data_IF_196272175403
#
_entry.id   IF_196272175403
#
_cell.length_a   1.000
_cell.length_b   1.000
_cell.length_c   1.000
_cell.angle_alpha   90.00
_cell.angle_beta   90.00
_cell.angle_gamma   90.00
#
_symmetry.space_group_name_H-M   'P 1'
#
loop_
_entity.id
_entity.type
_entity.pdbx_description
1 polymer ?
#
# COMPACT_ATOMS: atom_id res chain seq x y z
N UNK A 1 7.86 -2.71 0.64
CA UNK A 1 7.63 -0.93 1.38
C UNK A 1 8.66 -1.34 2.70
N UNK A 2 9.54 -0.42 2.71
CA UNK A 2 10.41 -0.17 3.99
C UNK A 2 9.73 1.24 4.82
N UNK A 3 9.49 1.73 4.27
CA UNK A 3 8.75 3.34 4.59
C UNK A 3 7.42 3.63 3.98
N UNK A 4 6.94 4.32 4.52
CA UNK A 4 5.51 5.46 3.75
C UNK A 4 5.81 6.83 3.99
N UNK A 5 5.73 7.39 2.60
CA UNK A 5 5.97 8.57 2.07
C UNK A 5 4.47 9.90 2.85
N UNK A 6 4.95 11.09 2.87
CA UNK A 6 3.80 12.26 3.49
C UNK A 6 4.43 13.37 2.96
N UNK A 7 3.94 14.22 2.55
CA UNK A 7 3.52 15.57 3.07
C UNK A 7 3.45 16.60 4.02
N UNK A 8 3.07 15.60 5.20
CA UNK A 8 2.22 15.82 6.03
C UNK A 8 2.82 16.33 6.95
N UNK A 9 3.40 18.09 6.75
CA UNK A 9 4.54 18.51 8.05
C UNK A 9 3.88 18.13 9.62
N UNK A 10 2.91 18.71 9.71
CA UNK A 10 2.44 18.22 11.09
C UNK A 10 2.38 17.09 11.41
N UNK A 11 2.08 16.47 10.46
CA UNK A 11 2.84 14.67 11.13
C UNK A 11 3.76 14.49 11.31
N UNK A 12 4.83 15.31 10.57
CA UNK A 12 6.48 14.82 10.72
C UNK A 12 6.99 15.32 11.69
N UNK A 13 6.55 16.04 12.48
CA UNK A 13 6.61 16.96 13.54
C UNK A 13 6.59 16.36 14.71
N UNK A 14 5.68 15.23 14.47
CA UNK A 14 4.88 14.27 15.37
C UNK A 14 5.73 13.29 15.75
N UNK A 15 6.78 12.86 14.43
CA UNK A 15 7.42 11.54 14.46
C UNK A 15 8.70 11.82 15.22
N UNK A 16 9.48 10.98 16.09
CA UNK A 16 10.54 10.82 16.43
C UNK A 16 11.49 10.72 15.11
N UNK A 17 12.70 11.79 15.42
CA UNK A 17 13.41 12.07 14.23
C UNK A 17 14.65 10.99 13.72
N UNK A 18 14.63 10.02 14.46
CA UNK A 18 15.19 8.65 14.23
C UNK A 18 14.21 7.83 13.46
N UNK A 19 13.09 8.31 13.08
CA UNK A 19 12.34 7.42 12.05
C UNK A 19 12.05 8.36 10.78
N UNK A 20 12.35 8.93 10.32
CA UNK A 20 12.13 10.20 9.57
C UNK A 20 13.47 10.47 8.50
N UNK A 21 13.02 10.52 7.58
CA UNK A 21 13.96 10.49 6.12
C UNK A 21 13.47 11.66 5.20
N UNK A 22 14.28 12.75 5.05
CA UNK A 22 13.80 13.67 4.11
C UNK A 22 14.52 13.14 2.42
N UNK A 23 13.42 13.36 1.46
CA UNK A 23 14.60 12.96 0.22
C UNK A 23 13.80 14.91 -0.42
N UNK A 24 14.82 15.28 -1.12
CA UNK A 24 14.70 16.24 -1.72
C UNK A 24 14.84 16.18 -3.10
N UNK A 25 13.22 16.21 -4.21
CA UNK A 25 13.52 15.78 -5.22
C UNK A 25 13.39 16.88 -6.59
N UNK A 26 14.41 16.85 -7.45
CA UNK A 26 14.74 17.70 -8.69
C UNK A 26 13.12 18.26 -8.76
N UNK A 27 12.28 17.75 -9.48
CA UNK A 27 10.90 18.39 -10.00
C UNK A 27 10.19 18.78 -8.51
N UNK A 28 9.57 17.78 -7.70
CA UNK A 28 8.77 17.86 -6.91
C UNK A 28 9.20 18.48 -5.32
N UNK A 29 9.82 18.55 -5.29
CA UNK A 29 10.55 19.09 -3.72
C UNK A 29 10.58 18.24 -3.18
N UNK A 30 10.90 18.81 -1.43
CA UNK A 30 10.86 17.78 -0.39
C UNK A 30 9.59 16.57 -0.41
N UNK A 31 10.28 15.66 0.27
CA UNK A 31 9.15 14.16 0.43
C UNK A 31 9.99 13.81 1.66
N UNK A 32 9.18 13.60 3.09
CA UNK A 32 9.56 13.20 3.80
C UNK A 32 8.55 11.29 3.78
N UNK A 33 9.91 10.71 4.85
CA UNK A 33 9.42 9.14 4.30
C UNK A 33 9.45 8.94 5.95
N UNK A 34 8.19 7.79 6.66
CA UNK A 34 8.14 7.19 7.77
C UNK A 34 8.85 6.31 8.03
N UNK A 35 9.66 5.82 8.28
CA UNK A 35 10.46 4.02 8.49
C UNK A 35 9.28 3.06 9.18
N UNK A 36 9.02 1.95 8.88
CA UNK A 36 8.34 1.21 9.26
C UNK A 36 8.21 0.29 10.55
N UNK A 37 9.41 1.34 11.41
CA UNK A 37 10.06 0.77 12.44
C UNK A 37 8.83 1.48 13.09
N UNK A 38 8.63 2.92 13.36
CA UNK A 38 7.75 3.66 14.01
C UNK A 38 6.50 2.97 13.87
N UNK A 39 5.96 2.05 13.00
CA UNK A 39 4.48 1.71 12.84
C UNK A 39 4.47 0.41 13.77
N UNK A 40 5.55 0.11 14.15
CA UNK A 40 5.18 -1.56 15.33
C UNK A 40 4.26 -1.60 16.13
N UNK A 41 4.27 -0.34 17.12
CA UNK A 41 3.50 -0.76 18.21
C UNK A 41 2.28 0.10 17.99
N UNK A 42 1.85 0.49 16.95
CA UNK A 42 0.88 0.89 16.06
C UNK A 42 -0.40 -0.07 15.11
N UNK A 43 0.24 -1.13 14.99
CA UNK A 43 -0.22 -2.05 14.02
C UNK A 43 -1.12 -2.96 15.01
N UNK A 44 -2.39 -3.44 14.64
CA UNK A 44 -3.82 -4.23 15.23
C UNK A 44 -2.53 -5.40 15.33
N UNK A 45 -2.67 -6.19 16.56
CA UNK A 45 -2.11 -7.70 16.28
C UNK A 45 -2.51 -8.38 16.70
N UNK A 46 -4.47 -8.25 17.31
CA UNK A 46 -5.17 -8.94 17.05
C UNK A 46 -5.64 -10.03 15.85
N UNK A 47 -6.67 -10.96 16.04
CA UNK A 47 -6.76 -11.78 14.68
C UNK A 47 -7.97 -11.12 14.45
N UNK A 48 -7.91 -10.44 12.98
CA UNK A 48 -9.44 -9.68 12.50
C UNK A 48 -10.00 -10.66 11.81
N UNK A 49 -11.45 -10.89 12.14
CA UNK A 49 -12.12 -11.71 11.41
C UNK A 49 -12.97 -11.04 9.73
N UNK A 50 -13.13 -9.58 10.24
CA UNK A 50 -13.40 -8.66 8.64
C UNK A 50 -11.99 -8.35 8.71
N UNK A 51 -11.62 -8.05 7.19
CA UNK A 51 -10.35 -7.22 6.83
C UNK A 51 -11.19 -7.25 5.11
N UNK A 52 -10.88 -5.54 5.44
CA UNK A 52 -10.97 -4.50 3.68
C UNK A 52 -9.72 -4.65 3.40
N UNK A 53 -9.25 -4.80 2.12
CA UNK A 53 -7.68 -4.44 1.45
C UNK A 53 -8.79 -2.97 0.43
N UNK A 54 -7.87 -2.21 0.36
CA UNK A 54 -8.10 -1.29 -0.97
C UNK A 54 -6.96 -1.41 -1.81
N UNK A 55 -6.88 -1.20 -3.10
CA UNK A 55 -6.10 -0.85 -3.95
C UNK A 55 -6.31 0.01 -4.29
N UNK A 56 -5.46 1.27 -4.58
CA UNK A 56 -5.72 2.76 -5.08
C UNK A 56 -5.23 2.57 -6.41
N UNK A 57 -6.05 3.41 -7.03
CA UNK A 57 -5.43 4.18 -8.78
C UNK A 57 -5.80 5.32 -8.95
N UNK A 58 -4.59 6.29 -9.90
CA UNK A 58 -5.30 7.59 -9.50
C UNK A 58 -5.56 8.20 -11.34
N UNK A 59 -7.13 8.40 -11.20
CA UNK A 59 -7.41 8.93 -12.29
C UNK A 59 -6.89 10.08 -12.86
N UNK A 60 -6.88 9.98 -14.10
CA UNK A 60 -6.22 11.02 -14.90
C UNK A 60 -7.30 12.54 -14.77
N UNK A 61 -8.38 12.02 -14.71
CA UNK A 61 -9.72 12.68 -15.00
C UNK A 61 -11.25 12.11 -14.51
N UNK A 62 -12.02 12.88 -14.00
CA UNK A 62 -13.44 12.17 -13.35
C UNK A 62 -13.39 12.38 -11.86
N UNK A 63 -14.86 11.70 -11.72
CA UNK A 63 -14.87 11.93 -9.94
C UNK A 63 -14.48 10.11 -9.90
N UNK A 64 -13.89 10.70 -8.44
CA UNK A 64 -13.51 9.25 -7.38
C UNK A 64 -14.49 8.38 -7.20
N UNK A 65 -14.42 7.03 -7.15
CA UNK A 65 -15.17 5.91 -7.26
C UNK A 65 -14.50 5.01 -6.41
N UNK A 66 -15.61 3.89 -5.76
CA UNK A 66 -14.92 2.66 -5.22
C UNK A 66 -15.57 1.34 -5.51
N UNK A 67 -14.82 0.53 -6.28
CA UNK A 67 -15.59 -0.44 -6.77
C UNK A 67 -15.35 -2.04 -5.72
N UNK A 68 -16.10 -2.70 -5.96
CA UNK A 68 -15.02 -3.73 -5.38
C UNK A 68 -14.30 -5.15 -6.72
N UNK A 69 -13.15 -5.75 -6.29
CA UNK A 69 -12.10 -6.48 -6.56
C UNK A 69 -12.83 -7.97 -6.51
N UNK A 70 -12.55 -8.63 -7.73
CA UNK A 70 -12.13 -10.02 -8.03
C UNK A 70 -11.20 -10.75 -6.79
N UNK A 71 -11.15 -11.95 -6.36
CA UNK A 71 -10.06 -12.97 -5.83
C UNK A 71 -8.55 -12.19 -7.07
N UNK A 72 -9.19 -12.86 -8.24
CA UNK A 72 -7.92 -12.62 -9.39
C UNK A 72 -7.41 -10.92 -9.50
N UNK A 73 -8.09 -9.58 -9.92
CA UNK A 73 -7.62 -8.77 -9.56
C UNK A 73 -7.05 -8.41 -8.56
N UNK A 74 -7.28 -8.38 -6.65
CA UNK A 74 -6.61 -8.15 -5.81
C UNK A 74 -5.36 -9.23 -5.98
N UNK A 75 -5.29 -11.00 -6.46
CA UNK A 75 -4.26 -11.31 -6.26
C UNK A 75 -2.95 -10.61 -7.17
N UNK A 76 -3.60 -10.29 -8.14
CA UNK A 76 -2.34 -9.83 -9.43
C UNK A 76 -2.23 -8.14 -8.76
N UNK A 77 -3.08 -7.08 -8.34
CA UNK A 77 -2.64 -6.74 -7.80
C UNK A 77 -1.16 -6.36 -6.36
N UNK A 78 -1.85 -7.13 -5.76
CA UNK A 78 -0.81 -7.58 -4.49
C UNK A 78 0.48 -8.61 -5.31
N UNK A 79 0.56 -9.11 -6.20
CA UNK A 79 1.83 -9.43 -6.84
C UNK A 79 2.60 -8.53 -7.23
N UNK A 80 1.94 -7.50 -8.01
CA UNK A 80 2.33 -6.38 -8.46
C UNK A 80 3.31 -5.43 -7.35
N UNK A 81 2.48 -5.10 -6.81
CA UNK A 81 2.96 -4.20 -5.53
C UNK A 81 3.94 -5.15 -4.52
N UNK A 82 3.48 -6.20 -3.73
CA UNK A 82 4.40 -6.48 -2.95
C UNK A 82 5.52 -7.76 -3.19
N UNK A 83 5.13 -8.65 -3.56
CA UNK A 83 5.47 -9.70 -4.06
C UNK A 83 6.90 -9.27 -4.97
N UNK A 84 6.28 -8.83 -6.26
CA UNK A 84 7.78 -8.51 -7.56
C UNK A 84 8.00 -7.04 -6.94
N UNK A 85 7.30 -6.23 -6.20
CA UNK A 85 7.86 -4.52 -6.56
C UNK A 85 8.09 -3.98 -7.76
N UNK A 86 7.40 -3.53 -8.39
CA UNK A 86 7.53 -3.08 -10.08
C UNK A 86 7.49 -1.74 -9.54
N UNK A 87 8.85 -1.39 -9.70
CA UNK A 87 9.60 0.23 -10.46
C UNK A 87 10.26 -1.10 -11.52
N UNK A 88 9.45 -1.07 -12.51
CA UNK A 88 9.72 -2.24 -13.61
C UNK A 88 10.92 -1.68 -14.54
N UNK A 89 11.60 -0.92 -14.20
CA UNK A 89 12.99 -0.71 -14.48
C UNK A 89 14.02 -1.22 -13.32
N UNK A 90 14.12 -1.19 -12.50
CA UNK A 90 15.02 -1.52 -11.17
C UNK A 90 14.61 -2.86 -11.47
N UNK A 91 13.53 -3.82 -11.87
CA UNK A 91 13.88 -5.15 -11.62
C UNK A 91 14.76 -6.10 -12.42
N UNK A 92 14.48 -5.54 -13.38
CA UNK A 92 15.74 -5.93 -14.88
C UNK A 92 17.19 -5.76 -14.78
N UNK A 93 17.56 -4.27 -14.56
CA UNK A 93 18.64 -4.12 -14.25
C UNK A 93 19.17 -4.83 -13.09
N UNK A 94 18.17 -4.95 -11.76
CA UNK A 94 18.64 -5.77 -10.80
C UNK A 94 19.45 -7.15 -11.10
N UNK A 95 18.01 -8.02 -11.72
CA UNK A 95 18.49 -9.54 -12.43
C UNK A 95 20.02 -9.86 -13.23
N UNK A 96 20.14 -8.66 -14.05
CA UNK A 96 20.98 -8.49 -15.15
C UNK A 96 22.44 -8.20 -14.47
N UNK A 97 22.17 -7.48 -13.49
CA UNK A 97 23.73 -6.98 -12.38
C UNK A 97 23.71 -7.97 -11.02
N UNK A 98 22.97 -9.23 -10.70
CA UNK A 98 23.22 -9.36 -9.92
C UNK A 98 23.63 -10.91 -9.99
N UNK A 99 24.86 -11.55 -8.68
CA UNK A 99 25.15 -12.88 -9.02
C UNK A 99 23.86 -13.88 -9.08
N UNK A 100 23.92 -15.06 -9.52
CA UNK A 100 23.29 -15.83 -9.27
C UNK A 100 22.79 -16.64 -8.03
N UNK A 101 23.95 -16.48 -7.07
CA UNK A 101 23.42 -16.41 -5.24
C UNK A 101 23.02 -15.47 -4.73
N UNK A 102 22.76 -14.23 -5.37
CA UNK A 102 22.25 -13.27 -4.42
C UNK A 102 20.66 -12.83 -5.18
N UNK A 103 20.53 -13.54 -6.20
CA UNK A 103 18.85 -14.15 -6.41
C UNK A 103 18.82 -15.54 -5.76
N UNK A 104 19.47 -16.12 -5.23
CA UNK A 104 19.07 -17.47 -4.45
C UNK A 104 18.41 -17.00 -3.24
N UNK A 105 19.51 -16.22 -2.88
CA UNK A 105 19.38 -15.31 -1.32
C UNK A 105 18.01 -14.86 -0.79
N UNK A 106 17.15 -14.21 -1.85
CA UNK A 106 15.60 -13.98 -2.05
C UNK A 106 15.01 -14.50 -2.19
N UNK A 107 15.00 -15.75 -2.65
CA UNK A 107 13.88 -16.75 -3.08
C UNK A 107 12.96 -16.77 -1.45
N UNK A 108 13.50 -17.28 -0.47
CA UNK A 108 12.65 -16.85 0.76
C UNK A 108 11.78 -15.79 1.58
N UNK A 109 12.00 -14.57 0.67
CA UNK A 109 11.05 -13.44 0.56
C UNK A 109 10.57 -13.52 -0.18
N UNK A 110 10.79 -13.64 -1.28
CA UNK A 110 9.49 -14.08 -2.14
C UNK A 110 8.32 -15.11 -1.99
N UNK A 111 8.31 -16.64 -1.45
CA UNK A 111 7.73 -16.73 -1.00
C UNK A 111 6.77 -16.84 0.09
N UNK A 112 7.43 -16.09 1.25
CA UNK A 112 6.90 -15.56 2.22
C UNK A 112 6.02 -14.23 1.68
N UNK A 113 5.91 -13.62 0.43
CA UNK A 113 5.47 -12.18 -0.30
C UNK A 113 4.53 -12.60 -0.59
N UNK A 114 4.87 -13.80 -1.07
CA UNK A 114 3.25 -14.81 -2.28
C UNK A 114 2.59 -15.86 -1.28
N UNK A 115 2.78 -16.29 -0.18
CA UNK A 115 2.39 -16.62 0.90
C UNK A 115 1.24 -16.05 1.73
N UNK A 116 1.83 -14.41 1.65
CA UNK A 116 0.97 -13.42 2.40
C UNK A 116 0.09 -13.17 1.52
N UNK A 117 0.39 -12.58 0.65
CA UNK A 117 -0.75 -12.09 -0.45
C UNK A 117 -1.66 -13.49 -0.81
N UNK A 118 -1.72 -14.41 -1.20
CA UNK A 118 -2.30 -15.35 -0.97
C UNK A 118 -3.60 -15.42 0.19
N UNK A 119 -3.04 -15.82 1.14
CA UNK A 119 -3.50 -15.93 2.42
C UNK A 119 -4.07 -14.00 2.70
N UNK A 120 -3.73 -13.24 2.29
CA UNK A 120 -4.84 -11.78 2.35
C UNK A 120 -5.73 -11.73 1.02
N UNK A 121 -5.27 -12.11 0.27
CA UNK A 121 -6.72 -12.42 -0.98
C UNK A 121 -7.66 -13.57 -0.72
N UNK A 122 -7.26 -14.24 -0.20
CA UNK A 122 -8.53 -15.44 0.37
C UNK A 122 -9.07 -14.82 1.46
N UNK A 123 -8.81 -14.04 2.63
CA UNK A 123 -9.51 -13.67 3.81
C UNK A 123 -9.56 -12.21 3.81
N UNK A 124 -9.66 -11.14 2.68
CA UNK A 124 -9.59 -9.92 2.88
C UNK A 124 -10.85 -9.83 2.18
N UNK A 125 -11.64 -8.88 2.24
CA UNK A 125 -13.05 -8.20 1.12
C UNK A 125 -12.09 -6.81 0.64
N UNK A 126 -11.97 -7.27 -0.84
CA UNK A 126 -10.95 -6.30 -1.54
C UNK A 126 -11.94 -5.69 -2.60
N UNK A 127 -11.05 -3.76 -2.57
CA UNK A 127 -11.65 -3.21 -3.17
C UNK A 127 -10.98 -1.84 -3.58
N UNK A 128 -11.04 -1.27 -4.79
CA UNK A 128 -10.20 -0.75 -5.39
C UNK A 128 -10.88 0.61 -5.36
N UNK A 129 -10.43 1.66 -4.87
CA UNK A 129 -10.17 3.19 -4.97
C UNK A 129 -9.80 3.53 -5.79
N UNK A 130 -10.59 4.22 -6.74
CA UNK A 130 -10.08 5.37 -8.12
C UNK A 130 -10.16 6.68 -7.03
N UNK A 131 -8.45 7.66 -7.19
CA UNK A 131 -8.75 9.00 -6.57
C UNK A 131 -8.17 10.17 -7.38
N UNK A 132 -9.78 10.73 -7.27
CA UNK A 132 -8.99 11.75 -8.09
C UNK A 132 -8.76 13.08 -7.52
N UNK A 133 -8.37 14.20 -8.25
CA UNK A 133 -7.43 15.28 -8.46
C UNK A 133 -7.87 16.03 -6.96
N UNK A 134 -9.39 16.45 -6.44
CA UNK A 134 -9.76 16.48 -5.25
C UNK A 134 -9.61 15.72 -4.06
N UNK A 135 -8.96 15.97 -2.85
CA UNK A 135 -8.35 15.41 -1.89
C UNK A 135 -10.11 15.48 -0.73
N UNK A 136 -10.55 16.38 -0.96
CA UNK A 136 -11.59 16.37 -0.37
C UNK A 136 -13.11 15.72 -0.78
N UNK A 137 -13.13 15.10 -2.43
CA UNK A 137 -13.81 14.20 -2.88
C UNK A 137 -13.58 12.78 -2.24
N UNK A 138 -12.12 12.57 -2.78
CA UNK A 138 -11.51 11.30 -2.45
C UNK A 138 -11.96 10.69 -0.83
N UNK A 139 -11.46 11.83 0.14
CA UNK A 139 -12.11 11.49 1.78
C UNK A 139 -13.67 11.50 1.35
N UNK A 140 -14.36 12.04 1.11
CA UNK A 140 -15.84 11.98 1.20
C UNK A 140 -16.20 10.90 0.99
N UNK A 141 -15.73 9.94 -0.56
CA UNK A 141 -16.19 8.95 -0.46
C UNK A 141 -15.95 7.67 0.30
N UNK A 142 -14.71 7.90 0.35
CA UNK A 142 -13.87 6.44 1.53
C UNK A 142 -14.99 6.70 3.02
N UNK A 143 -15.39 7.78 3.64
CA UNK A 143 -16.22 7.71 4.51
C UNK A 143 -17.64 7.31 4.16
N UNK A 144 -18.18 8.03 3.44
CA UNK A 144 -19.44 7.47 2.52
C UNK A 144 -19.48 5.81 2.50
N UNK A 145 -18.81 5.25 2.36
CA UNK A 145 -18.19 3.83 1.78
C UNK A 145 -18.13 2.95 3.49
N UNK A 146 -17.53 3.64 4.45
CA UNK A 146 -17.19 3.11 5.17
C UNK A 146 -18.61 3.63 6.44
N UNK A 147 -19.11 4.02 6.15
CA UNK A 147 -20.31 4.55 7.30
C UNK A 147 -21.33 3.10 6.51
N UNK A 148 -21.94 3.56 5.68
CA UNK A 148 -22.79 2.74 4.66
C UNK A 148 -22.57 1.10 5.25
N UNK A 149 -20.96 0.37 5.62
CA UNK A 149 -20.39 -0.81 6.03
C UNK A 149 -20.95 -0.89 7.29
N UNK A 150 -21.01 0.24 7.80
CA UNK A 150 -20.93 -0.16 9.17
C UNK A 150 -22.82 -0.33 9.93
N UNK A 151 -23.69 0.52 9.36
CA UNK A 151 -24.97 0.83 8.97
C UNK A 151 -25.09 -0.80 8.60
N UNK A 152 -24.76 -1.11 7.52
CA UNK A 152 -25.19 -2.78 7.03
C UNK A 152 -24.98 -3.97 7.42
N UNK A 153 -23.79 -3.72 8.31
CA UNK A 153 -23.27 -4.69 9.13
C UNK A 153 -24.17 -4.97 10.58
N UNK A 154 -25.08 -3.51 11.11
CA UNK A 154 -25.71 -3.45 12.40
C UNK A 154 -27.18 -4.22 12.01
N UNK A 155 -27.73 -5.05 10.55
CA UNK A 155 -28.81 -5.34 10.52
C UNK A 155 -28.23 -6.66 10.37
#
# INVERSE_FOLDING_TARGET
PLRMGTLDEEKISSVPQEYVYHIDRMEFGGKYFIDIDYWEDKLERRFLQKKILFTAKRLINGDPYIEKLSYFATLNSLMSAAVIGLGLYQGMEFVFNSSPGEIFSRIPVFFRRLYTALKLTATAESYRIFLGRNQSENIKILEEFLTKRETGARR
#
